data_IF_694689030929
#
_entry.id   IF_694689030929
#
_cell.length_a   1.000
_cell.length_b   1.000
_cell.length_c   1.000
_cell.angle_alpha   90.00
_cell.angle_beta   90.00
_cell.angle_gamma   90.00
#
_symmetry.space_group_name_H-M   'P 1'
#
loop_
_entity.id
_entity.type
_entity.pdbx_description
1 polymer ?
#
# COMPACT_ATOMS: atom_id res chain seq x y z
N UNK A 1 -4.93 4.75 -11.67
CA UNK A 1 -3.98 5.30 -12.62
C UNK A 1 -4.01 6.68 -13.04
N UNK A 2 -4.53 7.76 -12.92
CA UNK A 2 -4.68 8.83 -12.59
C UNK A 2 -3.33 9.55 -12.28
N UNK A 3 -2.96 8.86 -10.87
CA UNK A 3 -1.45 9.68 -10.51
C UNK A 3 0.00 9.10 -11.35
N UNK A 4 -0.64 8.47 -11.77
CA UNK A 4 0.83 8.02 -13.05
C UNK A 4 0.86 9.00 -13.93
N UNK A 5 0.03 9.51 -14.43
CA UNK A 5 -0.36 9.79 -15.61
C UNK A 5 -0.45 11.81 -15.61
N UNK A 6 -0.92 12.33 -14.12
CA UNK A 6 -1.38 13.07 -14.36
C UNK A 6 -0.21 13.93 -12.97
N UNK A 7 0.42 13.09 -12.47
CA UNK A 7 0.94 13.55 -10.99
C UNK A 7 3.01 13.30 -11.10
N UNK A 8 3.03 12.73 -12.50
CA UNK A 8 4.64 12.17 -12.06
C UNK A 8 4.92 11.11 -11.14
N UNK A 9 4.20 10.47 -10.35
CA UNK A 9 4.49 9.58 -9.72
C UNK A 9 4.43 8.33 -10.27
N UNK A 10 5.57 7.61 -9.61
CA UNK A 10 5.61 6.15 -9.86
C UNK A 10 4.57 5.46 -8.97
N UNK A 11 3.84 4.50 -9.14
CA UNK A 11 2.24 3.88 -8.59
C UNK A 11 2.38 2.47 -8.39
N UNK A 12 2.23 1.33 -8.16
CA UNK A 12 2.11 -0.18 -8.03
C UNK A 12 0.64 -0.25 -7.82
N UNK A 13 0.09 -0.92 -8.03
CA UNK A 13 -1.67 -1.11 -7.61
C UNK A 13 -1.51 -2.85 -7.57
N UNK A 14 -2.14 -2.89 -6.62
CA UNK A 14 -1.96 -4.26 -5.56
C UNK A 14 -3.59 -5.07 -5.59
N UNK A 15 -4.19 -5.76 -5.60
CA UNK A 15 -5.21 -6.42 -5.51
C UNK A 15 -5.90 -6.96 -3.83
N UNK A 16 -5.04 -7.17 -3.10
CA UNK A 16 -5.22 -7.45 -1.64
C UNK A 16 -3.98 -6.68 -0.23
N UNK A 17 -4.81 -7.40 0.27
CA UNK A 17 -3.78 -6.68 1.58
C UNK A 17 -2.71 -7.18 1.72
N UNK A 18 -2.82 -8.74 1.43
CA UNK A 18 -1.40 -9.56 1.50
C UNK A 18 -0.20 -9.33 0.27
N UNK A 19 -0.96 -8.84 -0.97
CA UNK A 19 0.11 -8.71 -1.99
C UNK A 19 0.41 -6.84 -1.84
N UNK A 20 -0.15 -6.14 -0.90
CA UNK A 20 0.22 -4.67 -0.57
C UNK A 20 1.56 -4.56 0.24
N UNK A 21 1.72 -6.11 1.32
CA UNK A 21 2.63 -5.87 2.12
C UNK A 21 3.70 -6.67 1.55
N UNK A 22 4.00 -7.38 0.67
CA UNK A 22 5.45 -8.14 0.34
C UNK A 22 5.57 -6.82 -0.96
N UNK A 23 4.61 -6.19 -1.96
CA UNK A 23 5.00 -4.83 -2.56
C UNK A 23 5.56 -4.09 -2.18
N UNK A 24 4.92 -3.49 -0.53
CA UNK A 24 5.89 -2.59 -0.07
C UNK A 24 7.22 -2.71 0.28
N UNK A 25 7.43 -3.96 0.78
CA UNK A 25 8.71 -4.55 1.59
C UNK A 25 9.68 -4.21 0.19
N UNK A 26 9.43 -4.80 -0.75
CA UNK A 26 10.52 -4.76 -1.93
C UNK A 26 10.59 -3.08 -2.81
N UNK A 27 9.62 -2.47 -3.22
CA UNK A 27 9.43 -1.21 -3.74
C UNK A 27 9.35 -0.04 -2.81
N UNK A 28 9.13 -0.24 -1.38
CA UNK A 28 9.88 0.81 -0.13
C UNK A 28 8.73 2.46 -0.80
N UNK A 29 7.56 1.92 -0.82
CA UNK A 29 6.95 3.49 -1.31
C UNK A 29 7.04 4.65 -0.23
N UNK A 30 6.99 5.73 -0.53
CA UNK A 30 7.24 7.07 0.19
C UNK A 30 5.33 7.29 0.46
N UNK A 31 4.34 6.72 0.03
CA UNK A 31 2.75 6.98 -0.03
C UNK A 31 2.12 5.62 -0.12
N UNK A 32 1.57 5.22 0.48
CA UNK A 32 0.21 3.88 0.40
C UNK A 32 -1.24 5.10 0.84
N UNK A 33 -1.65 4.39 -0.37
CA UNK A 33 -3.59 4.77 -0.29
C UNK A 33 -4.01 3.39 0.05
N UNK A 34 -4.61 3.32 0.65
CA UNK A 34 -5.91 2.01 0.69
C UNK A 34 -6.99 2.55 0.82
N UNK A 35 -7.89 1.49 0.65
CA UNK A 35 -9.74 1.35 1.09
C UNK A 35 -9.62 0.97 2.64
N UNK A 36 -10.30 1.73 3.86
CA UNK A 36 -11.25 1.32 5.31
C UNK A 36 -11.08 -0.43 4.74
N UNK A 37 -12.36 -0.37 4.04
CA UNK A 37 -12.63 -1.91 3.76
C UNK A 37 -12.47 -3.20 2.77
N UNK A 38 -11.92 -3.47 3.16
CA UNK A 38 -11.14 -4.97 2.32
C UNK A 38 -11.68 -6.69 3.11
N UNK A 39 -12.01 -6.91 1.97
CA UNK A 39 -12.06 -8.57 2.51
C UNK A 39 -10.81 -9.11 3.43
N UNK A 40 -10.47 -10.39 3.93
CA UNK A 40 -10.02 -10.56 4.57
C UNK A 40 -8.82 -9.45 5.66
N UNK A 41 -8.23 -8.62 5.07
CA UNK A 41 -7.37 -7.37 5.86
C UNK A 41 -7.95 -6.82 5.67
N UNK A 42 -8.55 -5.46 6.49
CA UNK A 42 -8.97 -4.55 6.85
C UNK A 42 -7.73 -3.29 6.42
N UNK A 43 -8.05 -2.03 6.02
CA UNK A 43 -6.81 -1.00 5.98
C UNK A 43 -5.99 -0.69 7.00
N UNK A 44 -6.93 -1.02 8.41
CA UNK A 44 -5.97 -0.59 9.37
C UNK A 44 -5.06 -1.53 9.89
N UNK A 45 -5.40 -3.03 9.47
CA UNK A 45 -4.32 -3.81 9.82
C UNK A 45 -3.41 -4.26 9.23
N UNK A 46 -3.39 -3.64 7.40
CA UNK A 46 -2.06 -3.19 6.42
C UNK A 46 -1.66 -2.37 7.07
N UNK A 47 -1.91 -1.33 7.72
CA UNK A 47 -1.15 -0.01 8.09
C UNK A 47 -0.56 -0.56 9.42
N UNK A 48 -1.14 -0.91 10.12
CA UNK A 48 -0.40 -1.78 11.09
C UNK A 48 0.86 -2.96 10.78
N UNK A 49 0.68 -3.64 10.12
CA UNK A 49 1.63 -4.65 9.93
C UNK A 49 2.55 -3.21 9.06
N UNK A 50 2.51 -2.56 7.89
CA UNK A 50 3.48 -2.19 7.31
C UNK A 50 4.45 -0.92 8.15
N UNK A 51 3.34 -0.70 9.45
CA UNK A 51 4.52 0.28 10.26
C UNK A 51 5.29 -0.50 11.09
N UNK A 52 5.29 -1.98 11.26
CA UNK A 52 6.39 -2.66 12.06
C UNK A 52 7.74 -3.03 11.01
N UNK A 53 7.54 -2.49 9.72
CA UNK A 53 8.70 -3.05 9.18
C UNK A 53 9.17 -1.57 8.56
N UNK A 54 8.52 -0.44 8.73
CA UNK A 54 8.96 1.04 9.19
C UNK A 54 8.42 1.68 10.10
N UNK A 55 8.96 1.50 11.08
CA UNK A 55 8.36 2.58 12.45
C UNK A 55 9.22 3.84 11.88
N UNK A 56 8.68 5.39 11.87
CA UNK A 56 9.03 6.36 12.09
C UNK A 56 10.24 6.81 13.28
#
# INVERSE_FOLDING_TARGET
MLLKILGNYDVVAVGSGAEAIETAMESKPDLVITDIRMPEMDGYALLGKLREFHPD
#
